data_IF_452380697329
#
_entry.id   IF_452380697329
#
_cell.length_a   1.000
_cell.length_b   1.000
_cell.length_c   1.000
_cell.angle_alpha   90.00
_cell.angle_beta   90.00
_cell.angle_gamma   90.00
#
_symmetry.space_group_name_H-M   'P 1'
#
loop_
_entity.id
_entity.type
_entity.pdbx_description
1 polymer ?
#
# COMPACT_ATOMS: atom_id res chain seq x y z
N UNK A 1 16.33 6.62 25.18
CA UNK A 1 14.88 5.14 25.05
C UNK A 1 13.91 5.79 25.65
N UNK A 2 12.88 5.76 24.74
CA UNK A 2 11.69 6.41 24.45
C UNK A 2 10.61 5.31 25.73
N UNK A 3 9.61 6.26 26.24
CA UNK A 3 8.63 5.43 27.03
C UNK A 3 7.75 4.54 26.69
N UNK A 4 7.42 4.17 25.67
CA UNK A 4 7.43 2.64 25.11
C UNK A 4 8.31 1.96 24.85
N UNK A 5 9.25 2.32 25.23
CA UNK A 5 10.70 0.84 25.44
C UNK A 5 10.28 0.34 26.82
N UNK A 6 10.18 1.38 27.69
CA UNK A 6 10.20 1.03 29.46
C UNK A 6 8.92 0.50 29.44
N UNK A 7 7.56 1.19 28.73
CA UNK A 7 6.51 0.04 28.50
C UNK A 7 6.06 -1.02 28.14
N UNK A 8 7.06 -1.44 27.26
CA UNK A 8 7.43 -3.28 26.60
C UNK A 8 8.24 -3.68 27.76
N UNK A 9 9.33 -3.29 28.28
CA UNK A 9 10.31 -3.98 29.54
C UNK A 9 8.83 -4.32 30.40
N UNK A 10 8.14 -3.23 30.89
CA UNK A 10 7.51 -3.21 32.11
C UNK A 10 6.67 -4.60 31.56
N UNK A 11 6.17 -4.60 30.73
CA UNK A 11 4.71 -5.56 30.14
C UNK A 11 5.75 -7.15 30.04
N UNK A 12 7.04 -7.04 29.57
CA UNK A 12 7.56 -8.71 29.54
C UNK A 12 8.11 -9.00 30.55
N UNK A 13 9.07 -8.02 31.26
CA UNK A 13 8.84 -8.46 33.16
C UNK A 13 7.58 -8.66 33.70
N UNK A 14 6.60 -8.50 33.70
CA UNK A 14 5.45 -8.39 34.82
C UNK A 14 4.45 -9.41 33.82
N UNK A 15 5.01 -10.15 32.62
CA UNK A 15 4.41 -11.75 32.14
C UNK A 15 5.18 -12.74 33.01
N UNK A 16 6.96 -12.24 32.55
CA UNK A 16 7.40 -12.99 33.53
C UNK A 16 7.38 -13.55 34.59
N UNK A 17 7.14 -12.68 35.60
CA UNK A 17 6.63 -12.62 37.21
C UNK A 17 5.64 -13.28 37.43
N UNK A 18 4.53 -12.72 36.39
CA UNK A 18 3.12 -14.03 36.65
C UNK A 18 3.32 -15.11 35.92
N UNK A 19 4.03 -15.50 35.21
CA UNK A 19 4.82 -16.78 34.73
C UNK A 19 5.31 -17.59 35.62
N UNK A 20 6.28 -16.83 35.96
CA UNK A 20 6.81 -17.53 37.55
C UNK A 20 6.23 -18.18 38.74
N UNK A 21 4.78 -17.02 39.29
CA UNK A 21 3.97 -17.88 40.25
C UNK A 21 3.45 -19.06 39.60
N UNK A 22 2.92 -18.99 38.59
CA UNK A 22 2.03 -19.77 37.50
C UNK A 22 2.42 -21.11 37.44
N UNK A 23 3.81 -21.04 37.14
CA UNK A 23 4.58 -22.07 36.66
C UNK A 23 4.23 -22.60 35.36
N UNK A 24 5.66 -23.45 34.65
CA UNK A 24 5.57 -23.85 33.40
C UNK A 24 4.07 -24.71 32.88
N UNK A 25 3.69 -25.79 33.65
CA UNK A 25 2.67 -26.73 33.89
C UNK A 25 1.29 -25.91 33.23
N UNK A 26 1.17 -25.22 34.01
CA UNK A 26 -0.39 -24.62 33.88
C UNK A 26 -0.59 -23.46 32.67
N UNK A 27 0.97 -22.73 32.32
CA UNK A 27 1.01 -21.78 31.27
C UNK A 27 0.82 -22.52 29.80
N UNK A 28 1.71 -24.16 29.92
CA UNK A 28 1.33 -24.59 28.47
C UNK A 28 0.13 -25.13 28.77
N UNK A 29 -0.86 -25.78 29.68
CA UNK A 29 -1.98 -25.84 29.15
C UNK A 29 -2.71 -24.65 28.38
N UNK A 30 -2.65 -24.02 29.30
CA UNK A 30 -3.32 -22.45 28.94
C UNK A 30 -3.08 -22.56 27.76
N UNK A 31 -2.03 -22.54 26.58
CA UNK A 31 -1.73 -22.50 25.73
C UNK A 31 -2.01 -23.53 24.77
N UNK A 32 -1.65 -24.89 24.91
CA UNK A 32 -2.72 -25.88 24.37
C UNK A 32 -4.20 -25.18 24.33
N UNK A 33 -5.15 -24.84 25.28
CA UNK A 33 -6.46 -24.72 25.49
C UNK A 33 -7.01 -23.61 24.74
N UNK A 34 -5.64 -22.50 24.19
CA UNK A 34 -6.03 -21.54 23.70
C UNK A 34 -5.78 -22.09 22.08
N UNK A 35 -4.81 -23.02 21.65
CA UNK A 35 -4.70 -23.09 20.25
C UNK A 35 -5.80 -23.91 19.53
N UNK A 36 -6.34 -24.85 20.58
CA UNK A 36 -7.33 -25.89 20.15
C UNK A 36 -8.70 -25.00 20.22
N UNK A 37 -9.10 -23.80 21.13
CA UNK A 37 -10.28 -23.60 21.16
C UNK A 37 -10.26 -22.44 19.60
N UNK A 38 -8.82 -21.88 19.74
CA UNK A 38 -8.91 -21.16 18.12
C UNK A 38 -8.91 -21.48 17.23
N UNK A 39 -8.43 -22.94 16.96
CA UNK A 39 -8.50 -23.95 15.77
C UNK A 39 -10.39 -24.04 15.85
N UNK A 40 -11.26 -24.29 17.12
CA UNK A 40 -12.41 -24.68 16.78
C UNK A 40 -13.41 -23.62 16.76
N UNK A 41 -13.09 -21.94 17.07
CA UNK A 41 -13.64 -21.12 16.73
C UNK A 41 -13.36 -20.92 15.38
N UNK A 42 -12.24 -20.96 14.82
CA UNK A 42 -11.82 -20.61 13.19
C UNK A 42 -12.67 -21.54 12.22
N UNK A 43 -13.58 -23.04 12.66
CA UNK A 43 -14.62 -23.47 12.15
C UNK A 43 -15.08 -23.42 12.34
N UNK A 44 -15.80 -22.57 13.22
CA UNK A 44 -17.43 -22.58 13.95
C UNK A 44 -17.62 -21.09 12.83
N UNK A 45 -17.27 -20.43 13.10
CA UNK A 45 -17.42 -19.32 12.63
C UNK A 45 -18.17 -19.23 11.13
N UNK A 46 -17.20 -20.35 9.90
CA UNK A 46 -18.30 -20.15 8.77
C UNK A 46 -19.87 -21.30 9.07
N UNK A 47 -19.68 -21.60 9.22
CA UNK A 47 -20.89 -22.58 9.90
C UNK A 47 -22.37 -22.10 10.49
N UNK A 48 -21.86 -20.27 11.04
CA UNK A 48 -23.05 -19.41 11.14
C UNK A 48 -23.50 -18.69 10.15
N UNK A 49 -22.84 -18.44 9.44
CA UNK A 49 -22.92 -17.00 7.70
C UNK A 49 -23.49 -18.60 6.54
N UNK A 50 -24.43 -18.29 6.41
CA UNK A 50 -25.30 -18.60 5.28
C UNK A 50 -24.75 -18.82 4.05
N UNK A 51 -23.52 -18.02 3.89
CA UNK A 51 -22.18 -17.96 2.61
C UNK A 51 -20.85 -18.56 3.09
N UNK A 52 -20.92 -19.27 4.04
CA UNK A 52 -19.76 -20.19 4.75
C UNK A 52 -18.40 -19.17 4.15
N UNK A 53 -17.76 -20.13 3.33
CA UNK A 53 -16.29 -19.85 3.29
C UNK A 53 -15.78 -18.15 2.45
N UNK A 54 -17.33 -18.25 1.65
CA UNK A 54 -17.00 -17.07 0.76
C UNK A 54 -17.92 -16.43 0.66
N UNK A 55 -18.58 -15.70 2.48
CA UNK A 55 -18.85 -14.45 2.75
C UNK A 55 -18.01 -13.25 2.60
N UNK A 56 -17.87 -12.01 2.39
CA UNK A 56 -17.48 -11.35 2.49
C UNK A 56 -16.99 -10.57 3.80
N UNK A 57 -17.85 -11.11 4.97
CA UNK A 57 -17.51 -10.81 6.65
C UNK A 57 -17.03 -12.41 6.93
N UNK A 58 -16.43 -13.18 6.24
CA UNK A 58 -16.35 -14.67 7.05
C UNK A 58 -14.89 -14.82 7.47
N UNK A 59 -14.08 -13.59 7.20
CA UNK A 59 -12.55 -13.18 7.71
C UNK A 59 -12.59 -12.26 8.84
N UNK A 60 -13.95 -11.30 8.76
CA UNK A 60 -13.90 -10.91 9.73
C UNK A 60 -14.36 -10.98 11.15
N UNK A 61 -15.50 -12.28 11.24
CA UNK A 61 -16.23 -12.73 11.89
C UNK A 61 -15.22 -13.99 12.75
N UNK A 62 -14.36 -14.58 11.95
CA UNK A 62 -13.70 -16.19 12.40
C UNK A 62 -12.97 -15.29 13.60
N UNK A 63 -12.00 -14.38 13.22
CA UNK A 63 -10.71 -14.06 13.63
C UNK A 63 -11.07 -14.21 15.45
N UNK A 64 -12.26 -13.11 15.45
CA UNK A 64 -13.03 -12.71 16.74
C UNK A 64 -13.67 -13.84 17.86
N UNK A 65 -14.64 -14.85 16.60
CA UNK A 65 -14.80 -15.83 17.08
C UNK A 65 -13.37 -16.95 17.82
N UNK A 66 -12.24 -16.97 16.93
CA UNK A 66 -11.06 -18.39 17.14
C UNK A 66 -10.73 -17.19 18.54
N UNK A 67 -10.43 -15.88 18.51
CA UNK A 67 -10.15 -15.46 19.77
C UNK A 67 -10.59 -15.81 21.05
N UNK A 68 -12.25 -15.83 20.80
CA UNK A 68 -13.20 -15.81 22.37
C UNK A 68 -12.84 -17.12 22.27
N UNK A 69 -13.15 -18.07 21.55
CA UNK A 69 -13.00 -19.69 22.21
C UNK A 69 -11.46 -20.15 22.28
N UNK A 70 -10.64 -19.59 21.69
CA UNK A 70 -9.34 -19.97 22.37
C UNK A 70 -9.33 -19.13 23.51
N UNK A 71 -9.41 -18.06 24.15
CA UNK A 71 -9.74 -17.71 25.72
C UNK A 71 -10.30 -18.23 26.41
N UNK A 72 -11.52 -18.60 26.15
CA UNK A 72 -12.38 -19.64 27.28
C UNK A 72 -12.02 -20.62 27.58
N UNK A 73 -11.07 -21.65 26.10
CA UNK A 73 -10.59 -22.77 26.55
C UNK A 73 -9.22 -22.89 27.21
N UNK A 74 -8.56 -21.69 26.71
CA UNK A 74 -7.57 -21.44 28.04
C UNK A 74 -7.76 -21.10 29.25
N UNK A 75 -8.66 -20.96 29.49
CA UNK A 75 -8.87 -20.78 30.62
C UNK A 75 -9.54 -21.81 31.32
N UNK A 76 -10.43 -22.44 30.98
CA UNK A 76 -10.40 -23.84 31.05
C UNK A 76 -9.60 -24.51 32.08
N UNK A 77 -8.65 -24.37 30.84
CA UNK A 77 -7.25 -25.44 31.01
C UNK A 77 -6.45 -25.53 31.96
N UNK A 78 -6.05 -24.45 32.09
CA UNK A 78 -5.82 -23.24 33.22
C UNK A 78 -5.95 -23.64 34.56
N UNK A 79 -7.11 -23.65 35.03
CA UNK A 79 -8.03 -23.81 35.94
C UNK A 79 -7.77 -25.10 36.40
N UNK A 80 -7.86 -25.97 35.08
CA UNK A 80 -7.79 -27.74 35.14
C UNK A 80 -6.09 -28.16 36.03
N UNK A 81 -5.25 -27.29 35.07
CA UNK A 81 -3.98 -27.34 35.38
C UNK A 81 -3.39 -27.02 37.36
N UNK A 82 -4.43 -25.71 37.11
CA UNK A 82 -4.04 -25.43 38.26
C UNK A 82 -5.07 -26.70 39.30
N UNK A 83 -5.48 -27.33 39.49
CA UNK A 83 -6.02 -28.17 40.16
C UNK A 83 -5.39 -29.46 40.05
N UNK A 84 -4.56 -29.59 38.76
CA UNK A 84 -3.47 -30.84 38.97
C UNK A 84 -2.91 -30.60 39.42
N UNK A 85 -1.95 -29.60 39.48
CA UNK A 85 -0.76 -28.72 40.16
C UNK A 85 -1.07 -28.88 41.77
N UNK A 86 -2.25 -28.98 42.47
CA UNK A 86 -2.32 -29.29 43.62
C UNK A 86 -2.09 -31.04 44.55
N UNK A 87 -1.90 -31.68 43.15
CA UNK A 87 -1.76 -33.37 43.27
C UNK A 87 -0.07 -33.93 43.06
N UNK A 88 0.85 -32.59 42.32
CA UNK A 88 2.40 -33.27 42.13
C UNK A 88 3.10 -32.86 43.24
N UNK A 89 3.44 -33.85 43.46
CA UNK A 89 4.83 -33.71 44.84
C UNK A 89 6.07 -32.40 44.61
N UNK A 90 6.29 -32.05 43.33
CA UNK A 90 7.43 -31.70 43.78
C UNK A 90 7.71 -30.10 43.20
N UNK A 91 7.62 -29.02 43.80
CA UNK A 91 7.66 -27.38 43.26
C UNK A 91 9.02 -27.59 43.19
N UNK A 92 9.53 -27.83 41.92
CA UNK A 92 10.99 -27.80 41.26
C UNK A 92 11.09 -26.04 41.13
N UNK A 93 12.12 -25.23 41.42
CA UNK A 93 12.81 -23.89 40.73
C UNK A 93 12.61 -24.14 39.23
N UNK A 94 12.83 -24.85 38.52
CA UNK A 94 12.67 -25.36 37.83
C UNK A 94 11.38 -25.20 36.70
N UNK A 95 10.25 -25.75 37.47
CA UNK A 95 9.27 -25.11 37.03
C UNK A 95 8.69 -23.78 36.78
N UNK A 96 9.00 -22.99 37.58
CA UNK A 96 8.62 -21.72 37.89
C UNK A 96 9.75 -21.21 37.06
N UNK A 97 10.90 -21.14 36.83
CA UNK A 97 11.25 -21.06 35.77
C UNK A 97 10.90 -21.10 34.68
N UNK A 98 10.66 -22.45 34.14
CA UNK A 98 10.03 -22.51 33.05
C UNK A 98 8.92 -22.06 32.18
N UNK A 99 8.07 -21.23 33.52
CA UNK A 99 6.54 -20.73 33.29
C UNK A 99 7.02 -19.01 33.13
N UNK A 100 8.36 -18.67 33.56
CA UNK A 100 8.74 -17.80 33.31
C UNK A 100 9.60 -17.44 31.96
N UNK A 101 9.96 -18.07 32.00
CA UNK A 101 10.45 -18.06 30.40
C UNK A 101 9.29 -18.24 29.22
N UNK A 102 8.42 -19.23 29.42
CA UNK A 102 6.98 -19.31 28.56
C UNK A 102 6.34 -18.01 28.40
N UNK A 103 6.00 -17.40 29.19
CA UNK A 103 5.17 -16.07 29.51
C UNK A 103 6.20 -14.72 28.78
N UNK A 104 7.27 -15.12 29.26
CA UNK A 104 8.08 -14.05 28.39
C UNK A 104 8.30 -13.81 27.34
N UNK A 105 8.31 -15.67 26.81
CA UNK A 105 8.41 -15.31 25.31
C UNK A 105 7.00 -14.55 24.20
N UNK A 106 5.77 -15.50 24.82
CA UNK A 106 4.42 -15.07 24.61
C UNK A 106 3.99 -13.36 24.74
N UNK A 107 4.75 -12.84 25.84
CA UNK A 107 5.04 -11.41 25.87
C UNK A 107 4.96 -10.79 25.12
N UNK A 108 6.93 -11.35 24.04
CA UNK A 108 7.58 -11.07 23.42
C UNK A 108 6.63 -10.50 21.93
N UNK A 109 6.20 -12.25 21.70
CA UNK A 109 5.04 -12.04 20.55
C UNK A 109 4.05 -10.84 20.20
N UNK A 110 2.93 -11.13 21.81
CA UNK A 110 2.41 -10.28 22.14
C UNK A 110 2.46 -8.74 21.86
N UNK A 111 3.54 -7.93 22.22
CA UNK A 111 4.09 -6.59 21.81
C UNK A 111 4.27 -6.67 20.37
N UNK A 112 5.21 -7.87 19.89
CA UNK A 112 5.11 -7.80 18.32
C UNK A 112 4.19 -7.86 17.28
N UNK A 113 3.06 -8.14 18.00
CA UNK A 113 1.66 -8.14 17.44
C UNK A 113 1.29 -6.79 17.58
N UNK A 114 0.77 -6.47 18.67
CA UNK A 114 0.14 -4.95 19.41
C UNK A 114 1.31 -3.74 18.72
N UNK A 115 2.55 -4.36 18.69
CA UNK A 115 3.41 -3.27 17.87
C UNK A 115 3.20 -2.94 16.29
N UNK A 116 3.17 -3.81 15.77
CA UNK A 116 2.61 -3.54 14.20
C UNK A 116 0.77 -3.11 13.97
N UNK A 117 0.53 -3.54 15.10
CA UNK A 117 -1.02 -3.00 15.02
C UNK A 117 -0.97 -1.65 15.53
N UNK A 118 -0.17 -0.66 16.11
CA UNK A 118 -0.11 0.54 16.99
C UNK A 118 0.58 1.03 16.17
N UNK A 119 1.62 0.78 14.90
CA UNK A 119 2.09 1.44 14.04
C UNK A 119 1.17 2.18 13.14
N UNK A 120 -0.27 1.77 13.35
CA UNK A 120 -1.35 1.84 12.12
C UNK A 120 -1.78 3.14 12.71
N UNK A 121 -1.70 3.85 13.90
CA UNK A 121 -2.55 4.41 14.74
C UNK A 121 -1.49 5.59 14.38
N UNK A 122 -2.17 7.25 13.73
CA UNK A 122 -0.81 8.46 13.49
C UNK A 122 0.17 8.60 14.60
N UNK A 123 -0.54 8.80 15.91
CA UNK A 123 -0.15 9.43 17.22
C UNK A 123 0.54 8.06 17.93
N UNK A 124 0.57 7.15 17.22
CA UNK A 124 1.40 5.90 17.91
C UNK A 124 2.84 5.58 16.62
N UNK A 125 2.68 5.90 15.46
CA UNK A 125 3.70 5.31 14.45
C UNK A 125 5.18 6.09 14.67
N UNK A 126 4.91 7.39 15.16
CA UNK A 126 6.25 7.81 15.40
C UNK A 126 7.23 7.10 16.92
N UNK A 127 6.34 6.84 17.91
CA UNK A 127 6.67 6.29 18.95
C UNK A 127 7.50 4.87 18.79
N UNK A 128 6.28 3.72 17.74
CA UNK A 128 6.83 2.91 17.56
C UNK A 128 7.97 2.59 16.87
N UNK A 129 8.20 3.55 15.67
CA UNK A 129 9.05 3.65 15.04
C UNK A 129 10.11 3.54 15.60
N UNK A 130 10.38 4.43 16.66
CA UNK A 130 11.97 4.52 17.65
C UNK A 130 12.25 4.22 18.71
N UNK A 131 11.19 2.89 18.51
CA UNK A 131 11.55 1.73 19.54
C UNK A 131 12.49 0.40 19.26
N UNK A 132 13.42 0.98 20.25
CA UNK A 132 14.44 0.19 19.82
C UNK A 132 14.18 -1.90 20.22
N UNK A 133 13.35 -1.84 21.00
CA UNK A 133 12.97 -3.29 21.26
C UNK A 133 12.34 -3.78 20.10
N UNK A 134 10.89 -2.66 19.59
CA UNK A 134 10.26 -3.56 18.33
C UNK A 134 11.62 -3.81 17.14
N UNK A 135 12.03 -2.93 16.67
CA UNK A 135 13.15 -3.18 15.80
C UNK A 135 14.09 -4.58 16.29
N UNK A 136 14.52 -4.72 17.11
CA UNK A 136 14.74 -5.88 17.46
C UNK A 136 14.10 -7.48 17.10
N UNK A 137 12.79 -7.11 17.40
CA UNK A 137 11.96 -7.91 17.08
C UNK A 137 11.88 -8.28 15.64
N UNK A 138 11.25 -7.07 15.03
CA UNK A 138 11.61 -7.26 14.18
C UNK A 138 12.61 -8.03 12.96
N UNK A 139 13.36 -7.55 13.21
CA UNK A 139 14.98 -8.30 12.72
C UNK A 139 14.92 -9.70 13.21
N UNK A 140 14.03 -10.46 14.36
CA UNK A 140 14.22 -11.71 14.74
C UNK A 140 13.39 -12.48 14.25
N UNK A 141 11.89 -12.11 14.04
CA UNK A 141 11.04 -12.59 13.98
C UNK A 141 10.53 -12.69 12.22
N UNK A 142 9.55 -13.32 11.44
CA UNK A 142 9.21 -13.22 10.23
C UNK A 142 8.35 -11.58 10.33
N UNK A 143 8.26 -11.40 9.33
CA UNK A 143 7.39 -9.75 8.54
C UNK A 143 6.19 -10.49 9.47
N UNK A 144 5.23 -9.55 10.01
CA UNK A 144 3.62 -9.32 10.15
C UNK A 144 3.37 -10.05 8.94
N UNK A 145 2.24 -11.24 8.51
CA UNK A 145 1.37 -11.51 7.58
C UNK A 145 0.72 -10.14 6.94
N UNK A 146 0.50 -10.66 5.66
CA UNK A 146 -0.55 -8.91 5.01
C UNK A 146 -1.94 -8.72 5.88
N UNK A 147 -2.44 -9.53 6.57
CA UNK A 147 -3.41 -8.32 7.42
C UNK A 147 -2.91 -7.53 8.59
N UNK A 148 -1.26 -8.45 9.22
CA UNK A 148 -0.64 -7.40 9.94
C UNK A 148 0.28 -6.38 9.77
N UNK A 149 0.84 -6.69 8.37
CA UNK A 149 1.90 -5.47 7.84
C UNK A 149 1.46 -4.52 8.07
N UNK A 150 1.98 -3.27 8.42
CA UNK A 150 1.90 -1.74 8.33
C UNK A 150 2.69 -1.69 6.95
N UNK A 151 1.06 -1.36 5.58
CA UNK A 151 1.05 -0.78 4.74
C UNK A 151 2.83 -0.69 4.23
N UNK A 152 3.27 -1.93 3.80
CA UNK A 152 4.85 -1.44 3.54
C UNK A 152 5.12 -0.49 2.52
N UNK A 153 5.19 0.67 3.42
CA UNK A 153 5.51 2.23 2.22
C UNK A 153 6.23 1.67 1.41
N UNK A 154 5.62 1.19 0.00
CA UNK A 154 7.05 0.38 -0.52
C UNK A 154 7.81 1.41 -1.39
N UNK A 155 8.32 1.79 -2.11
CA UNK A 155 9.37 2.75 -2.75
C UNK A 155 8.66 3.68 -3.77
N UNK A 156 7.44 3.34 -3.96
CA UNK A 156 6.37 3.49 -4.70
C UNK A 156 5.16 4.53 -4.02
N UNK A 157 5.00 4.67 -2.66
CA UNK A 157 4.13 5.34 -2.38
C UNK A 157 4.58 6.72 -1.54
N UNK A 158 5.95 6.64 -2.24
CA UNK A 158 6.48 8.02 -2.07
C UNK A 158 7.11 8.89 -3.63
N UNK A 159 6.07 9.88 -3.75
CA UNK A 159 6.29 10.41 -5.03
C UNK A 159 7.75 11.05 -4.49
N UNK A 160 8.91 10.95 -5.62
CA UNK A 160 9.90 11.74 -6.22
C UNK A 160 9.85 13.29 -5.24
N UNK A 161 10.27 13.61 -5.22
CA UNK A 161 10.43 14.81 -4.23
C UNK A 161 10.53 15.93 -5.11
N UNK A 162 9.26 16.76 -5.52
CA UNK A 162 9.80 17.66 -6.66
C UNK A 162 9.49 19.05 -6.25
N UNK A 163 10.39 19.99 -6.08
CA UNK A 163 10.90 21.54 -5.46
C UNK A 163 10.54 21.89 -6.94
N UNK A 164 10.20 23.34 -7.48
CA UNK A 164 9.93 24.25 -8.32
C UNK A 164 9.10 24.92 -8.13
N UNK A 165 9.39 25.65 -8.96
CA UNK A 165 8.21 27.49 -8.86
C UNK A 165 7.14 26.67 -9.42
N UNK A 166 6.28 27.70 -8.86
CA UNK A 166 4.30 27.30 -9.03
C UNK A 166 4.24 27.96 -10.71
N UNK A 167 3.29 27.35 -11.37
CA UNK A 167 2.77 27.80 -12.40
C UNK A 167 2.01 29.15 -12.55
N UNK A 168 2.87 29.77 -13.40
CA UNK A 168 1.64 31.26 -13.14
C UNK A 168 0.45 30.87 -14.45
N UNK A 169 -0.51 30.27 -13.59
CA UNK A 169 -1.97 29.98 -13.58
C UNK A 169 -3.15 30.46 -13.01
N UNK A 170 -4.12 30.87 -12.76
CA UNK A 170 -5.31 30.90 -12.20
C UNK A 170 -5.75 29.56 -11.18
N UNK A 171 -6.48 29.37 -10.61
CA UNK A 171 -6.99 28.42 -9.60
C UNK A 171 -7.63 27.38 -10.77
N UNK A 172 -7.67 26.61 -10.35
CA UNK A 172 -8.16 25.23 -11.57
C UNK A 172 -10.11 25.74 -11.22
N UNK A 173 -10.94 25.42 -12.07
CA UNK A 173 -12.20 24.66 -12.54
C UNK A 173 -12.98 23.65 -11.73
N UNK A 174 -13.48 23.59 -10.44
CA UNK A 174 -13.98 22.76 -9.85
C UNK A 174 -15.39 21.80 -10.79
N UNK A 175 -16.08 22.96 -11.80
CA UNK A 175 -17.25 22.59 -12.28
C UNK A 175 -16.44 21.01 -13.58
N UNK A 176 -15.25 21.14 -14.03
CA UNK A 176 -14.64 19.82 -14.81
C UNK A 176 -14.97 18.61 -14.17
N UNK A 177 -15.28 18.46 -12.38
CA UNK A 177 -15.38 17.49 -11.98
C UNK A 177 -16.40 16.23 -12.36
N UNK A 178 -18.03 17.10 -13.12
CA UNK A 178 -18.99 16.83 -13.44
C UNK A 178 -19.19 16.83 -15.09
N UNK A 179 -17.93 17.11 -15.07
CA UNK A 179 -18.31 17.45 -16.79
C UNK A 179 -18.72 16.20 -17.57
N UNK A 180 -19.81 15.45 -18.36
CA UNK A 180 -19.89 14.43 -18.68
C UNK A 180 -18.85 13.65 -19.50
N UNK A 181 -18.01 14.09 -20.06
CA UNK A 181 -17.05 13.87 -21.12
C UNK A 181 -15.41 13.06 -20.20
N UNK A 182 -15.90 14.06 -18.95
CA UNK A 182 -14.55 13.80 -18.21
C UNK A 182 -15.26 12.83 -17.15
N UNK A 183 -16.03 12.71 -16.77
CA UNK A 183 -16.64 11.42 -16.29
C UNK A 183 -16.78 9.77 -16.97
N UNK A 184 -16.98 10.00 -18.31
CA UNK A 184 -16.63 8.99 -19.19
C UNK A 184 -15.53 8.90 -19.47
N UNK A 185 -14.34 9.55 -19.27
CA UNK A 185 -12.94 9.05 -19.14
C UNK A 185 -12.63 8.24 -17.87
N UNK A 186 -13.04 7.52 -16.63
CA UNK A 186 -12.90 7.27 -15.92
C UNK A 186 -13.28 5.80 -16.34
N UNK A 187 -13.61 5.15 -17.20
CA UNK A 187 -13.58 4.06 -17.83
C UNK A 187 -12.47 3.53 -18.48
N UNK A 188 -11.69 4.30 -18.67
CA UNK A 188 -10.21 4.28 -19.86
C UNK A 188 -9.27 4.33 -18.75
N UNK A 189 -8.88 4.88 -17.32
CA UNK A 189 -7.88 5.02 -16.40
C UNK A 189 -7.88 3.43 -15.56
N UNK A 190 -6.80 3.23 -15.77
CA UNK A 190 -6.76 1.68 -14.87
C UNK A 190 -5.65 1.85 -13.37
N UNK A 191 -5.99 1.30 -12.44
CA UNK A 191 -4.79 1.43 -11.33
C UNK A 191 -3.82 0.06 -11.86
N UNK A 192 -2.46 0.51 -11.68
CA UNK A 192 -1.22 -0.10 -12.18
C UNK A 192 -1.03 -0.41 -11.00
N UNK A 193 -0.48 -2.29 -10.82
CA UNK A 193 -0.06 -3.21 -9.96
C UNK A 193 0.94 -3.41 -10.19
N UNK A 194 2.30 -2.81 -9.14
CA UNK A 194 3.79 -3.61 -9.27
C UNK A 194 4.15 -4.66 -8.42
N UNK A 195 4.38 -5.60 -8.22
CA UNK A 195 5.48 -6.72 -7.72
C UNK A 195 6.64 -6.56 -7.38
N UNK A 196 7.07 -5.56 -6.41
CA UNK A 196 8.56 -5.97 -6.71
C UNK A 196 9.58 -7.03 -6.09
N UNK A 197 10.63 -7.30 -6.23
CA UNK A 197 11.86 -8.08 -6.35
C UNK A 197 12.11 -8.58 -4.88
N UNK A 198 11.90 -7.36 -4.02
CA UNK A 198 12.19 -7.91 -2.59
C UNK A 198 10.97 -8.46 -1.53
N UNK A 199 10.38 -8.44 -2.30
CA UNK A 199 8.97 -8.56 -1.18
C UNK A 199 8.07 -7.68 -0.87
N UNK A 200 7.75 -6.72 -2.00
CA UNK A 200 6.68 -5.82 -1.62
C UNK A 200 6.29 -5.21 -2.93
N UNK A 201 4.87 -4.38 -3.07
CA UNK A 201 4.02 -4.48 -4.22
C UNK A 201 3.39 -2.60 -3.75
N UNK A 202 3.91 -2.02 -5.29
CA UNK A 202 3.52 -0.63 -5.47
C UNK A 202 2.23 -0.56 -5.84
N UNK A 203 1.45 1.13 -6.01
CA UNK A 203 0.29 1.31 -6.98
C UNK A 203 0.49 2.54 -7.88
N UNK A 204 0.17 2.50 -9.36
CA UNK A 204 -0.09 3.82 -9.80
C UNK A 204 -1.07 3.95 -10.59
N UNK A 205 -1.10 4.78 -11.47
CA UNK A 205 -2.06 5.08 -12.53
C UNK A 205 -1.72 5.33 -13.84
N UNK A 206 -2.55 4.42 -14.54
CA UNK A 206 -2.48 4.84 -15.98
C UNK A 206 -3.92 4.72 -16.88
N UNK A 207 -3.37 4.44 -18.12
CA UNK A 207 -4.76 4.55 -18.82
C UNK A 207 -4.33 4.03 -20.10
N UNK A 208 -5.88 3.84 -20.52
CA UNK A 208 -5.94 2.99 -22.35
C UNK A 208 -5.92 3.98 -23.45
N UNK A 209 -4.88 3.59 -24.22
CA UNK A 209 -4.38 4.72 -25.12
C UNK A 209 -4.95 3.96 -26.17
N UNK A 210 -4.63 2.64 -26.65
CA UNK A 210 -5.58 1.73 -27.55
C UNK A 210 -5.76 0.50 -26.81
N UNK A 211 -6.65 -0.26 -27.69
CA UNK A 211 -7.43 -1.69 -27.45
C UNK A 211 -5.78 -2.38 -27.10
N UNK A 212 -5.88 -3.17 -25.82
CA UNK A 212 -4.65 -3.67 -24.91
C UNK A 212 -3.75 -2.89 -24.84
N UNK A 213 -3.74 -1.56 -24.87
CA UNK A 213 -2.06 -1.15 -24.34
C UNK A 213 -2.62 -0.11 -23.70
N UNK A 214 -1.49 0.30 -22.20
CA UNK A 214 -1.61 0.98 -21.10
C UNK A 214 -0.65 2.18 -21.53
N UNK A 215 -0.59 3.66 -21.08
CA UNK A 215 0.59 4.20 -20.68
C UNK A 215 0.71 4.64 -19.34
N UNK A 216 1.82 4.72 -18.36
CA UNK A 216 2.41 4.79 -17.48
C UNK A 216 3.37 5.56 -17.32
N UNK A 217 4.05 5.68 -16.12
CA UNK A 217 5.29 6.49 -15.88
C UNK A 217 6.15 5.14 -16.14
N UNK A 218 7.88 5.33 -15.79
CA UNK A 218 8.34 4.59 -16.36
C UNK A 218 8.96 4.47 -14.58
N UNK A 219 8.95 4.90 -13.77
CA UNK A 219 9.27 4.97 -12.30
C UNK A 219 8.15 4.50 -11.66
N UNK A 220 6.79 4.02 -12.06
CA UNK A 220 5.78 3.01 -11.51
C UNK A 220 6.37 1.34 -11.68
N UNK A 221 6.71 1.20 -12.94
CA UNK A 221 7.26 0.05 -13.33
C UNK A 221 8.54 -0.56 -13.41
N UNK A 222 9.77 0.22 -12.93
CA UNK A 222 10.59 0.69 -12.58
C UNK A 222 11.44 -0.75 -11.75
N UNK A 223 11.90 -1.75 -11.92
CA UNK A 223 12.30 -3.11 -11.07
C UNK A 223 10.74 -3.48 -10.85
N UNK A 224 10.02 -3.56 -11.37
CA UNK A 224 9.00 -4.43 -11.39
C UNK A 224 9.04 -6.10 -11.40
N UNK A 225 8.86 -6.94 -10.79
CA UNK A 225 9.08 -7.98 -11.57
C UNK A 225 7.82 -8.62 -11.81
N UNK A 226 6.53 -8.49 -11.96
CA UNK A 226 5.58 -8.19 -12.17
C UNK A 226 4.33 -6.70 -12.40
N UNK A 227 3.55 -6.81 -13.63
CA UNK A 227 3.27 -5.69 -13.51
C UNK A 227 1.65 -5.99 -14.35
N UNK A 228 0.34 -5.76 -12.64
CA UNK A 228 -0.60 -5.74 -13.16
C UNK A 228 -1.71 -4.81 -13.53
N UNK A 229 -2.50 -4.78 -14.27
CA UNK A 229 -3.30 -3.46 -14.91
C UNK A 229 -5.27 -3.96 -14.05
N UNK A 230 -5.35 -3.31 -13.83
CA UNK A 230 -6.91 -2.71 -12.81
C UNK A 230 -7.84 -2.25 -13.35
N UNK A 231 -9.07 -2.58 -14.54
CA UNK A 231 -9.75 -1.18 -15.11
C UNK A 231 -10.68 -0.39 -13.65
N UNK A 232 -10.66 0.87 -13.80
CA UNK A 232 -11.59 0.70 -12.97
C UNK A 232 -11.31 1.38 -11.45
N UNK A 233 -10.16 0.81 -11.09
CA UNK A 233 -10.05 0.49 -10.02
C UNK A 233 -10.66 -0.86 -9.11
N UNK A 234 -11.06 -1.76 -9.91
CA UNK A 234 -12.22 -3.07 -9.17
C UNK A 234 -12.20 -4.13 -10.14
N UNK A 235 -11.99 -4.93 -9.72
CA UNK A 235 -12.50 -6.58 -10.16
C UNK A 235 -10.90 -6.99 -10.30
N UNK A 236 -10.85 -8.03 -11.50
CA UNK A 236 -9.65 -8.48 -11.63
C UNK A 236 -8.48 -7.67 -12.02
N UNK A 237 -7.37 -7.76 -11.70
CA UNK A 237 -5.78 -7.55 -12.06
C UNK A 237 -5.77 -8.44 -13.26
N UNK A 238 -5.27 -8.14 -14.49
CA UNK A 238 -5.15 -8.21 -15.90
C UNK A 238 -3.61 -8.05 -15.86
N UNK A 239 -2.64 -9.00 -16.34
CA UNK A 239 -0.97 -9.18 -16.24
C UNK A 239 -1.10 -8.28 -17.70
N UNK A 240 0.42 -7.73 -17.65
CA UNK A 240 0.79 -6.74 -18.54
C UNK A 240 2.23 -6.96 -18.89
N UNK A 241 2.67 -6.92 -20.21
CA UNK A 241 3.75 -6.77 -20.08
C UNK A 241 4.86 -5.47 -20.65
N UNK A 242 5.99 -4.94 -20.27
CA UNK A 242 6.10 -3.43 -20.94
C UNK A 242 7.41 -3.40 -21.92
N UNK A 243 6.34 -2.97 -22.87
CA UNK A 243 6.58 -2.77 -24.53
C UNK A 243 7.31 -1.76 -24.69
N UNK A 244 7.53 -0.59 -24.15
CA UNK A 244 8.09 0.78 -24.01
C UNK A 244 8.81 1.19 -22.24
N UNK A 245 9.56 1.06 -22.58
CA UNK A 245 10.46 2.07 -21.38
C UNK A 245 11.52 2.98 -21.45
N UNK A 246 11.01 4.65 -21.25
CA UNK A 246 11.88 5.61 -20.83
C UNK A 246 11.95 6.41 -19.94
N UNK A 247 12.91 5.59 -18.83
CA UNK A 247 13.81 6.55 -17.90
C UNK A 247 13.72 7.95 -17.76
N UNK A 248 14.21 8.45 -18.94
CA UNK A 248 14.26 9.78 -18.74
C UNK A 248 13.46 10.87 -19.27
N UNK A 249 12.45 10.42 -20.15
CA UNK A 249 11.25 11.12 -19.72
C UNK A 249 9.95 10.72 -19.16
N UNK A 250 10.16 9.69 -18.50
CA UNK A 250 9.14 8.78 -17.62
C UNK A 250 8.14 8.15 -18.04
N UNK A 251 7.95 7.69 -19.14
CA UNK A 251 7.17 7.37 -19.65
C UNK A 251 7.56 5.19 -20.25
N UNK A 252 6.27 4.95 -19.71
CA UNK A 252 6.42 3.04 -19.78
C UNK A 252 4.87 2.90 -20.89
N UNK A 253 5.22 1.80 -21.72
CA UNK A 253 3.55 1.62 -22.12
C UNK A 253 3.79 0.30 -22.35
N UNK A 254 3.01 -0.15 -21.91
CA UNK A 254 1.97 -1.36 -21.46
C UNK A 254 1.27 -2.47 -22.21
N UNK A 255 1.80 -3.81 -22.78
CA UNK A 255 0.80 -4.36 -23.00
C UNK A 255 0.14 -5.37 -22.55
N UNK A 256 -1.53 -5.19 -22.64
CA UNK A 256 -1.76 -6.18 -21.32
C UNK A 256 -3.13 -6.62 -22.65
N UNK A 257 -3.61 -7.99 -23.24
CA UNK A 257 -4.25 -8.08 -24.13
C UNK A 257 -5.71 -9.03 -23.96
N UNK A 258 -5.04 -9.56 -22.54
CA UNK A 258 -6.28 -9.54 -22.25
C UNK A 258 -7.42 -8.43 -21.78
N UNK A 259 -7.79 -7.32 -21.79
CA UNK A 259 -7.94 -5.79 -21.91
C UNK A 259 -8.03 -5.40 -23.11
N UNK A 260 -9.67 -5.73 -23.53
CA UNK A 260 -9.93 -5.91 -24.73
C UNK A 260 -11.73 -4.88 -24.67
N UNK A 261 -12.21 -4.01 -25.94
CA UNK A 261 -13.21 -3.41 -25.56
C UNK A 261 -13.83 -2.30 -24.77
N UNK A 262 -12.52 -1.58 -24.21
CA UNK A 262 -12.24 -0.24 -23.66
C UNK A 262 -11.97 0.79 -24.38
N UNK A 263 -12.72 1.54 -24.21
CA UNK A 263 -12.82 3.14 -25.07
C UNK A 263 -11.37 3.62 -24.25
N UNK A 264 -10.90 3.63 -25.56
CA UNK A 264 -9.25 4.76 -25.80
C UNK A 264 -9.66 6.23 -25.63
N UNK A 265 -8.30 6.87 -24.80
CA UNK A 265 -8.31 7.93 -24.29
C UNK A 265 -7.56 9.06 -26.12
N UNK A 266 -8.36 10.16 -26.02
CA UNK A 266 -7.59 10.65 -27.15
C UNK A 266 -6.55 11.74 -26.95
N UNK A 267 -5.38 11.56 -27.31
CA UNK A 267 -4.25 12.28 -26.91
C UNK A 267 -4.34 13.59 -28.05
N UNK A 268 -4.92 14.41 -27.34
CA UNK A 268 -4.95 16.25 -27.89
C UNK A 268 -2.88 16.36 -27.62
N UNK A 269 -3.08 17.77 -28.47
CA UNK A 269 -1.73 18.89 -28.32
C UNK A 269 -1.12 19.00 -26.95
N UNK A 270 -0.24 19.41 -26.93
CA UNK A 270 0.41 20.10 -26.02
C UNK A 270 -0.28 21.01 -25.33
N UNK A 271 -0.69 21.62 -24.08
CA UNK A 271 -1.54 22.60 -23.86
C UNK A 271 -1.29 24.11 -23.99
N UNK A 272 -1.78 24.89 -23.69
CA UNK A 272 -1.57 26.39 -23.56
C UNK A 272 -1.40 26.76 -22.44
N UNK A 273 -0.73 27.46 -21.79
CA UNK A 273 -0.34 28.01 -20.63
C UNK A 273 -2.14 28.53 -19.84
N UNK A 274 -2.97 28.06 -19.07
CA UNK A 274 -4.14 28.31 -18.40
C UNK A 274 -5.04 27.29 -19.07
N UNK A 275 -5.12 26.31 -19.68
CA UNK A 275 -5.55 24.94 -20.03
C UNK A 275 -6.54 24.12 -18.94
N UNK A 276 -7.98 24.72 -18.49
CA UNK A 276 -8.53 24.40 -17.65
C UNK A 276 -8.71 22.33 -17.83
N UNK A 277 -8.43 21.78 -16.87
CA UNK A 277 -8.06 20.00 -17.37
C UNK A 277 -8.08 19.64 -15.76
N UNK A 278 -7.97 18.06 -15.46
CA UNK A 278 -8.67 17.29 -14.29
C UNK A 278 -7.40 16.39 -15.02
N UNK A 279 -6.96 16.01 -13.29
CA UNK A 279 -5.98 14.52 -13.24
C UNK A 279 -6.90 14.00 -12.84
N UNK A 280 -6.57 12.65 -13.70
CA UNK A 280 -7.42 11.31 -13.07
C UNK A 280 -6.82 10.32 -12.85
N UNK A 281 -7.00 9.67 -11.49
CA UNK A 281 -5.93 8.41 -11.14
C UNK A 281 -6.59 7.87 -9.62
N UNK A 282 -5.53 7.33 -9.39
CA UNK A 282 -5.30 6.38 -7.96
C UNK A 282 -5.00 7.15 -6.76
N UNK A 283 -4.65 8.17 -6.35
CA UNK A 283 -3.91 8.54 -5.13
C UNK A 283 -4.10 7.44 -3.79
N UNK A 284 -2.59 7.21 -3.42
CA UNK A 284 -2.30 6.64 -2.69
C UNK A 284 -2.68 4.63 -3.07
N UNK A 285 -2.99 4.46 -3.61
CA UNK A 285 -3.34 3.08 -4.33
C UNK A 285 -4.79 3.20 -3.91
N UNK A 286 -5.84 4.95 -3.58
CA UNK A 286 -7.18 4.42 -3.23
C UNK A 286 -7.99 4.11 -4.17
N UNK A 287 -9.36 4.85 -3.94
CA UNK A 287 -10.31 4.76 -4.92
C UNK A 287 -10.15 6.45 -6.26
N UNK A 288 -10.41 5.67 -7.29
CA UNK A 288 -10.31 6.35 -8.40
C UNK A 288 -10.86 7.76 -7.88
N UNK A 289 -9.95 8.81 -8.70
CA UNK A 289 -10.57 10.63 -8.35
C UNK A 289 -10.60 11.26 -9.64
N UNK A 290 -11.31 11.98 -9.10
CA UNK A 290 -11.09 13.46 -10.57
C UNK A 290 -10.32 14.87 -9.89
N UNK A 291 -9.19 15.09 -10.24
CA UNK A 291 -8.84 16.12 -9.38
C UNK A 291 -8.90 17.44 -10.63
N UNK A 292 -9.57 18.67 -9.99
CA UNK A 292 -9.52 19.80 -11.18
C UNK A 292 -8.58 20.11 -11.01
N UNK A 293 -7.49 20.55 -12.40
CA UNK A 293 -6.23 21.24 -12.47
C UNK A 293 -6.45 21.81 -13.58
N UNK A 294 -5.24 22.86 -13.39
CA UNK A 294 -4.88 24.26 -14.33
C UNK A 294 -3.74 24.25 -14.90
N UNK A 295 -3.26 23.76 -16.12
CA UNK A 295 -1.90 23.24 -16.99
C UNK A 295 -0.94 24.64 -16.99
N UNK A 296 0.10 24.85 -16.60
CA UNK A 296 1.07 25.53 -17.76
C UNK A 296 1.07 25.29 -19.26
N UNK A 297 2.27 25.84 -19.63
CA UNK A 297 2.87 25.43 -20.66
C UNK A 297 4.02 24.66 -20.79
N UNK A 298 4.19 23.82 -22.03
CA UNK A 298 5.58 23.14 -21.78
C UNK A 298 7.27 23.99 -21.26
N UNK A 299 7.66 23.01 -20.56
CA UNK A 299 8.94 24.13 -20.08
C UNK A 299 9.94 22.84 -19.63
N UNK A 300 11.23 23.49 -19.97
CA UNK A 300 12.39 23.49 -19.76
C UNK A 300 13.61 24.09 -18.29
N UNK A 301 12.56 24.06 -17.44
CA UNK A 301 13.25 24.71 -16.50
C UNK A 301 13.80 24.01 -15.40
N UNK A 302 15.27 24.26 -15.45
CA UNK A 302 16.45 23.94 -14.42
C UNK A 302 15.84 24.23 -12.80
N UNK A 303 15.23 25.18 -12.62
CA UNK A 303 14.48 25.18 -10.96
C UNK A 303 13.51 23.98 -10.68
N UNK A 304 13.18 23.68 -11.74
CA UNK A 304 12.32 22.26 -11.56
C UNK A 304 13.16 21.18 -10.72
N UNK A 305 13.52 20.56 -9.46
CA UNK A 305 14.34 19.53 -9.09
C UNK A 305 13.59 18.33 -8.57
N UNK A 306 13.83 17.42 -8.82
CA UNK A 306 13.51 16.04 -8.83
C UNK A 306 14.74 15.32 -7.93
N UNK A 307 14.08 14.99 -6.71
CA UNK A 307 14.94 14.34 -5.65
C UNK A 307 16.54 15.36 -5.24
N UNK A 308 16.00 16.65 -5.53
CA UNK A 308 17.30 17.72 -5.54
C UNK A 308 18.22 17.98 -6.46
N UNK A 309 17.73 17.04 -7.75
CA UNK A 309 18.50 17.04 -9.05
C UNK A 309 17.75 17.59 -10.06
N UNK A 310 18.09 19.03 -11.01
CA UNK A 310 17.85 19.63 -11.93
C UNK A 310 17.24 19.16 -12.84
N UNK A 311 15.31 18.94 -13.39
CA UNK A 311 15.13 18.20 -14.26
C UNK A 311 15.38 18.47 -15.23
N UNK A 312 16.03 17.72 -16.70
CA UNK A 312 16.32 18.19 -18.06
C UNK A 312 15.79 17.66 -19.04
N UNK A 313 14.91 17.25 -18.65
CA UNK A 313 13.49 17.00 -19.46
C UNK A 313 12.40 18.38 -19.67
N UNK A 314 11.12 18.13 -20.54
CA UNK A 314 10.31 18.73 -21.04
C UNK A 314 8.81 18.66 -20.21
N UNK A 315 8.94 19.50 -19.30
CA UNK A 315 7.80 18.99 -18.32
C UNK A 315 6.26 19.85 -18.36
N UNK A 316 5.13 19.99 -18.08
CA UNK A 316 3.88 20.67 -18.34
C UNK A 316 3.79 20.83 -16.54
N UNK A 317 4.14 22.10 -15.86
CA UNK A 317 3.85 22.66 -14.91
C UNK A 317 2.30 22.69 -14.62
N UNK A 318 1.36 22.09 -13.35
CA UNK A 318 0.30 22.27 -13.42
C UNK A 318 -0.52 22.45 -12.03
N UNK A 319 -1.39 23.28 -11.53
CA UNK A 319 -1.77 23.25 -10.38
C UNK A 319 -3.39 22.60 -10.31
N UNK A 320 -2.86 21.73 -8.66
CA UNK A 320 -4.11 21.16 -9.07
C UNK A 320 -4.36 20.48 -7.58
N UNK A 321 -5.95 20.56 -7.00
CA UNK A 321 -5.88 20.73 -5.63
C UNK A 321 -5.90 19.04 -5.23
N UNK A 322 -5.09 18.60 -3.99
CA UNK A 322 -5.29 17.53 -3.78
C UNK A 322 -4.58 15.93 -4.13
N UNK A 323 -3.91 16.48 -5.56
CA UNK A 323 -3.40 15.49 -6.58
C UNK A 323 -1.99 14.63 -5.56
N UNK A 324 -1.99 14.06 -5.02
CA UNK A 324 -1.11 13.43 -4.03
C UNK A 324 -0.26 12.22 -4.76
N UNK A 325 0.59 11.00 -4.10
CA UNK A 325 1.27 9.92 -4.57
C UNK A 325 -0.05 8.83 -4.98
N UNK A 326 0.48 8.05 -6.07
CA UNK A 326 -0.39 6.95 -6.36
C UNK A 326 -1.24 7.94 -7.72
N UNK A 327 -1.34 9.22 -8.22
CA UNK A 327 -1.92 9.87 -9.02
C UNK A 327 -0.02 9.60 -10.43
N UNK A 328 0.53 9.63 -10.05
CA UNK A 328 1.51 8.84 -11.31
C UNK A 328 1.28 8.33 -12.31
N UNK A 329 1.18 8.45 -13.51
CA UNK A 329 0.84 7.49 -14.99
C UNK A 329 -0.47 8.11 -15.02
N UNK A 330 -1.39 9.32 -14.42
CA UNK A 330 -2.86 9.33 -14.51
C UNK A 330 -2.55 10.32 -15.48
N UNK A 331 -3.96 10.22 -16.50
CA UNK A 331 -3.70 11.19 -17.60
C UNK A 331 -4.68 12.61 -16.66
N UNK A 332 -3.97 13.32 -17.10
CA UNK A 332 -4.58 14.88 -17.40
C UNK A 332 -5.54 15.02 -18.74
N UNK A 333 -6.52 14.93 -18.50
CA UNK A 333 -7.56 15.47 -19.71
C UNK A 333 -8.00 17.18 -19.45
N UNK A 334 -8.35 17.53 -20.37
CA UNK A 334 -9.48 18.83 -20.44
C UNK A 334 -10.58 18.28 -21.22
N UNK A 335 -11.67 19.02 -20.91
CA UNK A 335 -13.36 19.10 -21.24
C UNK A 335 -13.92 18.07 -22.00
N UNK A 336 -13.02 17.79 -23.31
CA UNK A 336 -13.41 16.88 -24.44
C UNK A 336 -12.88 15.72 -24.18
N UNK A 337 -12.46 15.55 -22.90
CA UNK A 337 -11.92 14.20 -22.65
C UNK A 337 -10.43 14.01 -23.26
N UNK A 338 -9.72 15.07 -23.86
CA UNK A 338 -8.13 14.19 -24.69
C UNK A 338 -7.18 14.98 -23.48
N UNK A 339 -6.06 13.55 -23.96
CA UNK A 339 -4.96 13.58 -23.32
C UNK A 339 -4.59 14.47 -23.31
N UNK A 340 -4.36 15.93 -22.23
CA UNK A 340 -3.07 16.60 -22.43
C UNK A 340 -1.40 16.94 -21.42
N UNK A 341 -1.49 15.70 -20.74
CA UNK A 341 -0.58 15.28 -20.69
C UNK A 341 -0.46 14.09 -19.17
N UNK A 342 0.44 13.79 -18.85
CA UNK A 342 0.38 12.49 -17.97
C UNK A 342 0.67 13.21 -16.22
N UNK A 343 0.70 12.93 -15.14
CA UNK A 343 1.09 13.31 -14.05
C UNK A 343 2.32 12.56 -13.78
N UNK A 344 3.23 13.51 -13.58
CA UNK A 344 4.62 12.69 -13.35
C UNK A 344 4.89 12.90 -11.99
N UNK A 345 5.14 14.12 -10.86
CA UNK A 345 5.38 14.12 -9.66
C UNK A 345 4.33 15.58 -9.33
N UNK A 346 5.09 15.55 -8.16
CA UNK A 346 4.38 16.80 -6.97
C UNK A 346 4.49 17.29 -5.97
N UNK A 347 4.51 18.55 -5.25
CA UNK A 347 4.71 18.70 -4.35
C UNK A 347 4.37 18.06 -3.16
N UNK A 348 4.51 17.49 -2.39
CA UNK A 348 4.11 17.07 -0.87
C UNK A 348 3.38 18.30 0.01
N UNK A 349 2.35 17.65 0.43
CA UNK A 349 1.56 18.50 0.86
C UNK A 349 1.66 20.32 -0.10
N UNK A 350 1.25 20.32 -1.19
CA UNK A 350 1.30 21.36 -1.60
C UNK A 350 0.41 21.37 -2.63
N UNK A 351 -0.09 22.29 -4.13
CA UNK A 351 -1.39 22.15 -4.97
C UNK A 351 -0.39 21.99 -6.64
N UNK A 352 0.92 22.09 -6.41
CA UNK A 352 1.92 22.10 -7.86
C UNK A 352 2.10 20.01 -7.92
N UNK A 353 2.07 20.39 -9.48
CA UNK A 353 2.86 19.00 -9.84
C UNK A 353 3.55 19.45 -11.07
N UNK A 354 4.28 18.24 -11.87
CA UNK A 354 4.67 18.66 -13.04
C UNK A 354 4.17 17.23 -13.92
N UNK A 355 3.51 17.24 -15.27
CA UNK A 355 3.22 16.34 -16.04
C UNK A 355 3.99 16.22 -17.14
N UNK A 356 4.24 14.98 -18.02
CA UNK A 356 4.82 14.64 -19.01
C UNK A 356 4.34 15.21 -20.44
N UNK A 357 4.48 15.88 -21.06
CA UNK A 357 4.54 16.23 -22.55
C UNK A 357 3.59 15.37 -23.28
N UNK A 358 2.58 15.63 -24.11
CA UNK A 358 2.35 14.69 -24.73
C UNK A 358 2.73 14.27 -26.10
N UNK A 359 3.73 14.84 -26.48
CA UNK A 359 4.78 14.94 -27.66
C UNK A 359 5.11 13.92 -27.23
N UNK A 360 5.82 13.49 -26.23
CA UNK A 360 6.54 12.39 -25.46
C UNK A 360 6.09 11.30 -25.82
N UNK A 361 5.05 11.31 -24.92
CA UNK A 361 3.84 9.89 -25.29
C UNK A 361 3.66 9.44 -27.01
N UNK A 362 2.94 10.45 -27.63
CA UNK A 362 2.98 10.22 -29.08
C UNK A 362 4.05 9.75 -29.19
N UNK A 363 5.31 9.52 -29.15
CA UNK A 363 6.56 9.07 -29.66
C UNK A 363 6.68 8.05 -29.45
N UNK A 364 6.25 7.53 -27.99
CA UNK A 364 6.83 6.17 -27.50
C UNK A 364 5.78 5.43 -28.16
N UNK A 365 4.42 5.64 -27.87
CA UNK A 365 3.38 4.93 -28.63
C UNK A 365 3.49 4.25 -30.13
N UNK A 366 4.01 5.23 -31.00
CA UNK A 366 4.65 5.13 -32.98
C UNK A 366 5.54 3.95 -32.57
N UNK A 367 6.56 3.55 -31.42
CA UNK A 367 8.04 2.93 -31.53
C UNK A 367 7.71 1.68 -30.78
N UNK A 368 6.41 1.28 -29.77
CA UNK A 368 6.49 0.81 -28.55
C UNK A 368 5.92 -0.64 -29.51
N UNK A 369 6.63 -1.83 -29.75
CA UNK A 369 6.21 -2.84 -30.71
C UNK A 369 6.50 -3.71 -29.81
N UNK A 370 7.78 -4.46 -29.21
CA UNK A 370 7.96 -5.36 -28.11
C UNK A 370 8.29 -5.03 -27.16
N UNK A 371 8.11 -6.60 -25.87
CA UNK A 371 8.57 -6.37 -25.02
C UNK A 371 10.41 -6.14 -24.38
N UNK A 372 10.41 -5.05 -23.23
CA UNK A 372 11.33 -4.19 -22.93
C UNK A 372 12.20 -5.06 -21.69
N UNK A 373 13.23 -4.81 -21.40
CA UNK A 373 13.96 -4.69 -20.29
C UNK A 373 13.64 -3.38 -19.71
N UNK A 374 13.37 -3.33 -17.88
CA UNK A 374 13.06 -2.41 -17.45
C UNK A 374 13.22 -2.68 -15.69
N UNK A 375 14.72 -3.05 -15.85
CA UNK A 375 15.28 -3.65 -14.36
C UNK A 375 15.03 -4.95 -14.19
N UNK A 376 15.69 -5.63 -14.24
CA UNK A 376 15.13 -7.11 -13.27
C UNK A 376 15.56 -7.55 -12.27
N UNK A 377 15.02 -8.07 -11.30
CA UNK A 377 15.34 -8.82 -10.27
C UNK A 377 17.05 -9.85 -10.21
N UNK A 378 17.95 -9.04 -10.42
CA UNK A 378 19.02 -9.68 -10.75
C UNK A 378 19.38 -10.49 -9.42
#
# INVERSE_FOLDING_TARGET
>A
MLIIDLLIAATIVGAAVWGYQRGLLTRALALVGFGAGAILGSRVAPLVLDGGLRDPFAPVLALPAALLCGALAGMMLERFGFRLRRRLPRRGKANAVGGAVLAGLLGLVTVWILGALAARVDNLKEPVRDSAIIEKLNAALPPPGPLLSPEKRTRFDSLPQLTGPSPNVGPADPTIRRDPQVRAAAASVAKIHVDGCEGGGGTGSGWIARDGVVVTNAHVVDKAKEVGVQLRGKGATYDAEVIWFDKVNDIAILRTPEVSGVPALRIGPDPKAGTYAAALGYPGGGPYTVKPARTGEVTRDPAFKLEGKALRVKVIPFRAVGAGPGSSGGPIVDRDAQVRGMVFAGKAGGNVGVAVPTKGIRRALRRADAPVDHGNCG
#
